data_IF_855825286484
#
_entry.id   IF_855825286484
#
_cell.length_a   1.000
_cell.length_b   1.000
_cell.length_c   1.000
_cell.angle_alpha   90.00
_cell.angle_beta   90.00
_cell.angle_gamma   90.00
#
_symmetry.space_group_name_H-M   'P 1'
#
loop_
_entity.id
_entity.type
_entity.pdbx_description
1 polymer ?
#
# COMPACT_ATOMS: atom_id res chain seq x y z
N UNK A 1 22.62 24.85 9.90
CA UNK A 1 23.83 23.76 9.24
C UNK A 1 22.86 22.94 8.65
N UNK A 2 23.99 22.43 7.35
CA UNK A 2 23.25 21.59 6.02
C UNK A 2 22.09 20.52 6.72
N UNK A 3 22.72 20.08 7.32
CA UNK A 3 21.12 18.92 8.30
C UNK A 3 20.40 19.63 8.38
N UNK A 4 19.64 20.84 9.61
CA UNK A 4 18.83 21.68 9.72
C UNK A 4 18.03 21.92 8.65
N UNK A 5 18.61 22.37 7.22
CA UNK A 5 18.04 23.21 5.99
C UNK A 5 17.60 21.28 5.55
N UNK A 6 17.99 20.63 5.59
CA UNK A 6 18.22 19.30 4.74
C UNK A 6 16.63 18.83 6.01
N UNK A 7 16.53 18.66 6.90
CA UNK A 7 15.44 18.37 7.86
C UNK A 7 14.09 19.03 7.73
N UNK A 8 14.96 20.51 7.53
CA UNK A 8 13.23 21.64 7.14
C UNK A 8 12.76 21.47 5.52
N UNK A 9 13.84 21.50 4.71
CA UNK A 9 13.37 21.47 3.48
C UNK A 9 12.40 20.08 3.23
N UNK A 10 13.27 19.23 3.46
CA UNK A 10 13.30 17.58 2.74
C UNK A 10 13.50 17.81 1.04
N UNK A 11 14.60 17.62 1.12
CA UNK A 11 15.15 17.89 -0.63
C UNK A 11 14.94 16.58 -1.57
N UNK A 12 15.14 16.28 -2.51
CA UNK A 12 14.59 15.09 -2.84
C UNK A 12 16.45 14.85 -4.07
N UNK A 13 16.90 15.57 -4.07
CA UNK A 13 17.91 15.95 -4.23
C UNK A 13 18.92 16.60 -3.66
N UNK A 14 19.93 15.81 -2.96
CA UNK A 14 21.19 17.08 -2.94
C UNK A 14 22.42 16.46 -3.41
N UNK A 15 23.41 17.73 -3.97
CA UNK A 15 24.57 17.91 -4.09
C UNK A 15 25.58 18.35 -2.66
N UNK A 16 26.06 17.34 -2.24
CA UNK A 16 27.00 17.55 -1.44
C UNK A 16 28.46 17.65 -1.50
N UNK A 17 29.11 18.74 -1.12
CA UNK A 17 30.42 18.84 -1.05
C UNK A 17 31.17 17.90 -0.10
N UNK A 18 32.06 16.99 0.16
CA UNK A 18 32.82 15.94 0.65
C UNK A 18 33.62 17.21 1.81
N UNK A 19 34.38 17.97 0.85
CA UNK A 19 35.18 19.12 2.06
C UNK A 19 34.38 20.30 2.37
N UNK A 20 33.75 20.35 3.33
CA UNK A 20 33.08 21.38 3.67
C UNK A 20 33.82 21.97 5.16
N UNK A 21 33.86 23.08 5.65
CA UNK A 21 34.01 23.52 7.41
C UNK A 21 33.03 23.18 7.73
N UNK A 22 33.76 22.75 9.19
CA UNK A 22 32.75 22.08 10.14
C UNK A 22 32.69 20.36 9.66
N UNK A 23 31.63 20.28 9.43
CA UNK A 23 31.38 19.10 9.44
C UNK A 23 31.28 18.40 7.67
N UNK A 24 32.21 17.16 7.83
CA UNK A 24 32.37 16.37 6.41
C UNK A 24 30.88 16.48 5.87
N UNK A 25 31.13 16.08 4.62
CA UNK A 25 30.06 15.84 3.96
C UNK A 25 29.47 14.46 3.90
N UNK A 26 30.10 13.67 4.13
CA UNK A 26 30.13 12.09 4.22
C UNK A 26 29.31 11.99 5.87
N UNK A 27 29.70 12.95 6.75
CA UNK A 27 28.99 12.58 7.97
C UNK A 27 27.47 13.28 7.58
N UNK A 28 27.61 14.63 7.13
CA UNK A 28 26.52 15.18 6.62
C UNK A 28 25.19 14.20 5.79
N UNK A 29 25.84 13.46 5.11
CA UNK A 29 24.66 12.45 4.64
C UNK A 29 24.12 11.43 5.23
N UNK A 30 25.24 10.88 5.72
CA UNK A 30 24.53 10.14 7.20
C UNK A 30 23.34 10.52 7.86
N UNK A 31 23.62 11.56 8.57
CA UNK A 31 22.42 12.41 9.57
C UNK A 31 21.33 12.27 8.76
N UNK A 32 21.70 13.49 7.49
CA UNK A 32 20.49 13.49 6.63
C UNK A 32 19.52 12.67 6.08
N UNK A 33 20.07 10.95 6.09
CA UNK A 33 19.65 9.50 5.48
C UNK A 33 19.04 9.26 7.30
N UNK A 34 18.58 9.40 8.29
CA UNK A 34 18.11 9.39 9.47
C UNK A 34 16.79 9.73 9.36
N UNK A 35 16.58 10.54 8.71
CA UNK A 35 15.46 11.44 8.45
C UNK A 35 14.92 11.39 7.03
N UNK A 36 15.63 11.60 5.64
CA UNK A 36 15.36 11.22 4.42
C UNK A 36 15.92 10.38 4.13
N UNK A 37 15.86 9.10 3.82
CA UNK A 37 15.92 7.55 3.23
C UNK A 37 15.83 8.08 1.85
N UNK A 38 14.88 9.04 1.31
CA UNK A 38 14.60 9.09 -0.35
C UNK A 38 15.56 10.12 -1.42
N UNK A 39 15.92 10.84 -0.72
CA UNK A 39 16.96 11.68 -1.51
C UNK A 39 17.93 11.18 -1.77
N UNK A 40 18.03 11.74 -3.30
CA UNK A 40 19.53 11.20 -4.03
C UNK A 40 20.45 12.36 -4.08
N UNK A 41 21.90 11.67 -3.35
CA UNK A 41 22.97 11.87 -3.46
C UNK A 41 23.71 11.98 -4.77
N UNK A 42 24.33 13.02 -4.87
CA UNK A 42 25.39 13.58 -5.75
C UNK A 42 26.49 13.92 -5.29
N UNK A 43 27.37 13.23 -5.37
CA UNK A 43 28.58 14.02 -4.39
C UNK A 43 29.51 14.57 -5.27
N UNK A 44 30.61 15.76 -4.75
CA UNK A 44 31.42 16.84 -5.72
C UNK A 44 32.45 16.53 -4.59
N UNK A 45 33.77 16.24 -5.26
CA UNK A 45 35.00 16.23 -4.15
C UNK A 45 36.15 17.05 -5.49
N UNK A 46 36.97 17.14 -4.66
CA UNK A 46 38.55 18.16 -5.48
C UNK A 46 39.28 16.81 -5.60
N UNK A 47 39.71 15.76 -4.79
CA UNK A 47 39.69 14.66 -4.31
C UNK A 47 39.01 13.43 -5.38
N UNK A 48 39.92 12.57 -5.37
CA UNK A 48 39.94 10.66 -6.20
C UNK A 48 40.45 10.06 -4.98
N UNK A 49 40.40 10.30 -3.85
CA UNK A 49 40.58 9.96 -2.52
C UNK A 49 39.31 8.29 -2.60
N UNK A 50 40.04 7.44 -2.54
CA UNK A 50 39.09 5.79 -3.04
C UNK A 50 38.11 5.39 -1.43
N UNK A 51 38.88 5.85 -0.25
CA UNK A 51 37.76 6.22 0.75
C UNK A 51 36.79 6.59 0.80
N UNK A 52 36.95 8.10 0.32
CA UNK A 52 35.32 8.86 0.10
C UNK A 52 34.65 8.24 -0.81
N UNK A 53 34.91 7.76 -1.71
CA UNK A 53 34.35 6.60 -2.81
C UNK A 53 33.38 5.37 -2.61
N UNK A 54 34.38 4.83 -1.31
CA UNK A 54 33.95 3.81 -0.65
C UNK A 54 32.54 4.02 -0.14
N UNK A 55 32.73 4.78 0.94
CA UNK A 55 31.89 5.63 1.79
C UNK A 55 30.46 5.75 1.36
N UNK A 56 30.87 6.82 0.18
CA UNK A 56 29.77 7.40 -0.65
C UNK A 56 28.74 6.39 -1.26
N UNK A 57 29.55 5.23 -2.12
CA UNK A 57 28.76 3.88 -2.62
C UNK A 57 27.83 3.55 -1.12
N UNK A 58 28.77 3.16 -0.04
CA UNK A 58 27.91 2.38 1.00
C UNK A 58 26.61 3.66 2.11
N UNK A 59 26.53 4.95 1.33
CA UNK A 59 25.60 5.21 1.87
C UNK A 59 24.83 5.60 0.28
N UNK A 60 24.69 4.77 -0.93
CA UNK A 60 23.86 5.27 -1.56
C UNK A 60 23.67 6.22 -2.56
N UNK A 61 24.80 6.55 -2.77
CA UNK A 61 25.32 8.13 -3.59
C UNK A 61 24.80 7.66 -5.25
N UNK A 62 24.13 8.91 -5.70
CA UNK A 62 23.49 8.30 -7.31
C UNK A 62 25.21 8.22 -8.39
N UNK A 63 25.56 9.44 -7.71
CA UNK A 63 27.08 9.72 -8.75
C UNK A 63 28.66 10.31 -8.12
N UNK A 64 29.02 10.38 -8.12
CA UNK A 64 30.45 11.10 -8.04
C UNK A 64 30.74 11.35 -8.90
N UNK A 65 31.12 13.15 -8.66
CA UNK A 65 31.12 14.69 -9.35
C UNK A 65 32.99 15.21 -9.48
N UNK A 66 34.22 14.61 -9.87
CA UNK A 66 34.97 15.31 -9.72
C UNK A 66 35.20 16.50 -9.99
N UNK A 67 35.78 17.74 -8.98
CA UNK A 67 35.98 19.45 -9.86
C UNK A 67 37.73 19.08 -10.19
N UNK A 68 37.63 19.95 -11.69
CA UNK A 68 36.96 20.80 -11.91
C UNK A 68 35.27 20.33 -12.63
N UNK A 69 34.25 20.64 -12.28
CA UNK A 69 33.08 20.30 -13.39
C UNK A 69 32.39 21.04 -14.15
N UNK A 70 32.35 20.66 -15.13
CA UNK A 70 31.80 21.38 -16.59
C UNK A 70 30.43 21.82 -16.35
N UNK A 71 29.91 22.85 -16.79
CA UNK A 71 28.52 23.38 -16.48
C UNK A 71 27.40 21.94 -17.16
N UNK A 72 27.56 21.57 -18.62
CA UNK A 72 27.50 20.59 -18.78
C UNK A 72 27.31 19.28 -17.93
N UNK A 73 28.25 18.52 -17.47
CA UNK A 73 27.91 17.91 -16.41
C UNK A 73 27.45 18.70 -15.15
N UNK A 74 27.09 19.22 -15.18
CA UNK A 74 26.22 19.77 -13.61
C UNK A 74 24.40 19.19 -14.00
N UNK A 75 24.24 20.03 -15.51
CA UNK A 75 22.80 20.12 -15.76
C UNK A 75 22.76 19.01 -15.97
N UNK A 76 23.58 17.93 -17.14
CA UNK A 76 23.43 16.40 -17.22
C UNK A 76 22.53 15.46 -15.92
N UNK A 77 24.04 16.36 -14.51
CA UNK A 77 23.39 15.48 -13.57
C UNK A 77 22.31 16.04 -12.80
N UNK A 78 21.82 17.16 -12.62
CA UNK A 78 20.47 17.15 -12.62
C UNK A 78 19.16 16.96 -12.65
N UNK A 79 19.18 16.62 -14.78
CA UNK A 79 18.50 16.33 -15.44
C UNK A 79 18.18 14.73 -15.27
N UNK A 80 19.15 13.88 -15.03
CA UNK A 80 19.39 12.38 -14.34
C UNK A 80 18.53 12.80 -13.22
N UNK A 81 18.34 13.40 -12.52
CA UNK A 81 18.09 13.27 -10.45
C UNK A 81 16.73 13.91 -10.84
N UNK A 82 16.14 14.88 -12.07
CA UNK A 82 14.82 15.03 -11.96
C UNK A 82 14.26 13.98 -12.57
N UNK A 83 14.78 13.62 -13.54
CA UNK A 83 14.01 11.97 -13.60
C UNK A 83 13.87 10.74 -13.00
N UNK A 84 15.13 10.59 -12.31
CA UNK A 84 14.82 9.64 -11.17
C UNK A 84 13.84 9.84 -10.23
N UNK A 85 13.21 11.25 -9.84
CA UNK A 85 12.53 11.27 -8.63
C UNK A 85 11.10 11.52 -9.44
N UNK A 86 10.91 12.18 -10.73
CA UNK A 86 9.73 11.92 -11.23
C UNK A 86 9.34 10.39 -11.50
N UNK A 87 10.24 9.70 -12.10
CA UNK A 87 9.70 8.18 -12.08
C UNK A 87 9.29 7.24 -10.59
N UNK A 88 10.09 7.63 -9.70
CA UNK A 88 9.76 7.28 -8.33
C UNK A 88 8.78 7.59 -7.95
N UNK A 89 8.10 9.47 -8.17
CA UNK A 89 6.91 9.57 -7.82
C UNK A 89 5.57 9.25 -8.77
N UNK A 90 6.17 8.98 -9.85
CA UNK A 90 5.08 8.36 -10.94
C UNK A 90 4.65 6.71 -10.38
N UNK A 91 5.68 6.15 -9.80
CA UNK A 91 5.46 4.55 -9.83
C UNK A 91 4.97 4.25 -8.28
N UNK A 92 4.91 5.46 -7.31
CA UNK A 92 4.29 5.68 -5.74
C UNK A 92 3.11 5.88 -6.32
N UNK A 93 2.62 6.83 -7.06
CA UNK A 93 1.23 7.31 -7.76
C UNK A 93 0.13 6.42 -8.49
N UNK A 94 0.90 5.07 -9.31
CA UNK A 94 0.39 4.65 -10.07
C UNK A 94 -0.35 3.49 -9.45
N UNK A 95 0.81 2.90 -8.03
CA UNK A 95 0.91 1.59 -7.16
C UNK A 95 -0.64 1.96 -6.39
N UNK A 96 -0.60 3.59 -5.60
CA UNK A 96 -1.98 4.11 -5.11
C UNK A 96 -2.81 4.20 -5.67
N UNK A 97 -2.72 4.44 -6.90
CA UNK A 97 -4.24 4.52 -7.60
C UNK A 97 -4.47 2.96 -7.87
N UNK A 98 -3.77 1.80 -8.09
CA UNK A 98 -3.70 0.74 -8.60
C UNK A 98 -4.62 -0.29 -6.85
N UNK A 99 -3.98 0.23 -5.79
CA UNK A 99 -4.81 -0.25 -4.74
C UNK A 99 -6.18 0.67 -4.07
N UNK A 100 -6.26 1.97 -4.40
CA UNK A 100 -7.67 2.40 -4.52
C UNK A 100 -8.82 1.85 -5.90
N UNK A 101 -8.06 1.35 -6.81
CA UNK A 101 -8.87 0.34 -7.70
C UNK A 101 -9.41 -0.57 -7.37
N UNK A 102 -8.41 -1.41 -6.43
CA UNK A 102 -9.15 -3.00 -5.20
C UNK A 102 -9.54 -2.54 -4.35
N UNK A 103 -9.27 -1.85 -3.68
CA UNK A 103 -10.33 -1.78 -2.75
C UNK A 103 -11.42 -1.71 -3.04
N UNK A 104 -12.18 -0.57 -4.29
CA UNK A 104 -13.50 -0.39 -4.27
C UNK A 104 -13.74 -1.55 -5.57
N UNK A 105 -12.94 -2.82 -6.67
CA UNK A 105 -13.34 -3.85 -7.68
C UNK A 105 -13.52 -5.13 -6.32
N UNK A 106 -12.48 -4.99 -5.11
CA UNK A 106 -12.75 -6.46 -4.67
C UNK A 106 -13.78 -6.63 -4.19
N UNK A 107 -14.45 -5.77 -3.45
CA UNK A 107 -16.04 -6.01 -2.48
C UNK A 107 -16.83 -6.66 -3.77
N UNK A 108 -17.05 -6.01 -4.90
CA UNK A 108 -18.03 -6.50 -6.05
C UNK A 108 -17.57 -7.82 -6.59
N UNK A 109 -16.68 -8.04 -6.53
CA UNK A 109 -16.35 -9.41 -6.93
C UNK A 109 -16.58 -10.52 -6.35
N UNK A 110 -16.19 -10.22 -4.44
CA UNK A 110 -16.93 -10.83 -3.52
C UNK A 110 -18.45 -11.22 -3.30
N UNK A 111 -19.35 -9.99 -3.91
CA UNK A 111 -20.15 -10.70 -3.62
C UNK A 111 -20.90 -11.03 -4.85
N UNK A 112 -19.89 -11.18 -6.30
CA UNK A 112 -20.64 -11.90 -7.08
C UNK A 112 -20.35 -13.32 -6.90
N UNK A 113 -18.87 -13.79 -6.23
CA UNK A 113 -18.63 -15.07 -6.04
C UNK A 113 -19.63 -15.31 -5.13
N UNK A 114 -20.01 -14.37 -4.36
CA UNK A 114 -21.02 -15.22 -2.85
C UNK A 114 -22.30 -15.51 -3.70
N UNK A 115 -22.58 -14.67 -4.50
CA UNK A 115 -24.11 -14.85 -5.26
C UNK A 115 -23.93 -15.64 -5.77
N UNK A 116 -23.17 -16.09 -6.74
CA UNK A 116 -22.71 -17.01 -7.70
C UNK A 116 -23.10 -18.96 -6.79
N UNK A 117 -22.65 -19.05 -5.69
CA UNK A 117 -22.51 -19.55 -5.09
C UNK A 117 -24.46 -20.06 -4.47
N UNK A 118 -24.65 -19.16 -3.69
CA UNK A 118 -25.83 -18.70 -3.18
C UNK A 118 -27.07 -19.06 -4.15
N UNK A 119 -26.97 -18.65 -4.92
CA UNK A 119 -27.93 -18.52 -6.46
C UNK A 119 -28.12 -19.89 -7.32
N UNK A 120 -26.76 -20.71 -6.98
CA UNK A 120 -26.44 -22.40 -7.64
C UNK A 120 -26.52 -21.66 -9.13
N UNK A 121 -25.67 -20.71 -9.46
CA UNK A 121 -24.95 -20.43 -10.84
C UNK A 121 -24.02 -21.75 -11.57
N UNK A 122 -23.68 -21.62 -12.65
CA UNK A 122 -22.98 -22.50 -13.10
C UNK A 122 -21.55 -22.72 -12.33
N UNK A 123 -21.06 -23.79 -12.04
CA UNK A 123 -19.95 -24.24 -11.57
C UNK A 123 -18.33 -23.12 -11.71
N UNK A 124 -18.59 -22.81 -13.19
CA UNK A 124 -17.69 -22.09 -13.97
C UNK A 124 -17.59 -20.90 -13.63
N UNK A 125 -18.62 -20.19 -13.74
CA UNK A 125 -18.36 -18.65 -12.84
C UNK A 125 -18.31 -18.58 -11.76
N UNK A 126 -18.45 -19.67 -10.50
CA UNK A 126 -17.52 -19.53 -9.51
C UNK A 126 -16.69 -19.65 -9.47
N UNK A 127 -15.84 -21.15 -10.24
CA UNK A 127 -14.42 -21.19 -10.16
C UNK A 127 -13.90 -19.84 -10.87
N UNK A 128 -14.43 -19.13 -12.05
CA UNK A 128 -13.69 -17.66 -12.13
C UNK A 128 -13.20 -17.11 -11.03
N UNK A 129 -14.55 -16.56 -10.48
CA UNK A 129 -14.80 -15.63 -9.31
C UNK A 129 -13.93 -15.98 -8.09
N UNK A 130 -13.73 -17.44 -8.25
CA UNK A 130 -12.83 -17.94 -7.10
C UNK A 130 -11.27 -17.72 -7.65
N UNK A 131 -10.67 -17.20 -8.70
CA UNK A 131 -9.22 -17.57 -9.45
C UNK A 131 -9.44 -15.84 -9.00
N UNK A 132 -9.97 -15.07 -9.69
CA UNK A 132 -9.87 -13.74 -9.15
C UNK A 132 -9.89 -13.11 -7.98
N UNK A 133 -10.29 -14.14 -6.81
CA UNK A 133 -10.19 -13.35 -5.40
C UNK A 133 -8.88 -14.50 -4.71
N UNK A 134 -8.44 -15.27 -5.89
CA UNK A 134 -6.76 -15.76 -5.47
C UNK A 134 -7.49 -17.21 -3.72
N UNK A 135 -8.25 -17.62 -4.28
CA UNK A 135 -9.25 -18.45 -3.31
C UNK A 135 -8.58 -20.18 -3.72
N UNK A 136 -7.78 -20.42 -3.20
CA UNK A 136 -7.08 -21.54 -3.30
C UNK A 136 -8.11 -23.07 -2.76
N UNK A 137 -8.97 -22.99 -2.03
CA UNK A 137 -9.66 -24.22 -1.88
C UNK A 137 -11.16 -23.94 -2.70
N UNK A 138 -11.46 -25.23 -2.93
CA UNK A 138 -12.52 -25.27 -3.57
C UNK A 138 -14.10 -25.92 -2.63
N UNK A 139 -13.73 -25.76 -1.79
CA UNK A 139 -14.48 -26.11 -0.13
C UNK A 139 -14.75 -25.44 0.59
N UNK A 140 -15.67 -24.90 1.51
CA UNK A 140 -15.83 -24.30 2.54
C UNK A 140 -17.35 -24.48 3.16
N UNK A 141 -17.45 -22.92 3.83
CA UNK A 141 -18.69 -23.44 4.79
C UNK A 141 -19.23 -21.92 4.33
N UNK A 142 -20.78 -21.26 4.67
CA UNK A 142 -21.31 -20.38 4.20
C UNK A 142 -21.69 -19.87 5.97
N UNK A 143 -21.32 -18.71 6.70
CA UNK A 143 -21.49 -18.30 7.82
C UNK A 143 -22.45 -17.00 7.27
N UNK A 144 -23.41 -16.76 8.23
CA UNK A 144 -24.61 -15.77 7.55
C UNK A 144 -24.94 -14.70 8.97
N UNK A 145 -24.16 -14.10 9.05
CA UNK A 145 -24.04 -12.69 10.11
C UNK A 145 -25.41 -11.79 10.19
N UNK A 146 -26.58 -12.28 11.06
CA UNK A 146 -27.73 -11.60 11.47
C UNK A 146 -27.93 -10.21 12.17
N UNK A 147 -28.36 -9.41 11.53
CA UNK A 147 -28.38 -8.19 12.45
C UNK A 147 -29.68 -8.28 12.87
N UNK A 148 -30.16 -7.77 13.89
CA UNK A 148 -31.32 -8.02 14.78
C UNK A 148 -32.46 -6.58 14.20
N UNK A 149 -33.58 -6.69 15.09
CA UNK A 149 -34.40 -5.71 14.77
C UNK A 149 -33.92 -4.51 15.80
N UNK A 150 -34.12 -3.74 15.21
CA UNK A 150 -33.60 -1.95 15.77
C UNK A 150 -34.93 -1.44 16.35
N UNK A 151 -35.25 -0.76 17.32
CA UNK A 151 -36.03 -0.38 17.80
C UNK A 151 -35.93 1.40 18.17
N UNK A 152 -36.68 1.90 17.47
CA UNK A 152 -35.73 3.55 17.63
C UNK A 152 -37.15 4.35 18.65
N UNK A 153 -37.21 4.66 19.88
CA UNK A 153 -37.92 5.31 20.30
C UNK A 153 -39.78 4.31 20.84
N UNK A 154 -39.46 3.30 21.09
CA UNK A 154 -40.01 1.82 21.39
C UNK A 154 -41.31 1.51 20.06
N UNK A 155 -40.75 1.87 18.89
CA UNK A 155 -41.02 1.31 17.61
C UNK A 155 -39.68 0.52 16.68
N UNK A 156 -40.91 -0.26 16.29
CA UNK A 156 -39.45 -1.48 14.59
C UNK A 156 -39.36 -0.15 13.86
N UNK A 157 -37.83 -0.29 13.35
CA UNK A 157 -37.10 0.52 12.58
C UNK A 157 -37.91 -0.32 11.23
N UNK A 158 -38.16 0.71 9.78
CA UNK A 158 -38.84 -0.57 8.83
C UNK A 158 -37.41 -0.99 8.89
N UNK A 159 -38.02 -2.17 7.15
CA UNK A 159 -37.05 -2.65 6.50
C UNK A 159 -36.10 -1.87 5.93
N UNK A 160 -36.77 -0.77 5.24
CA UNK A 160 -35.82 0.46 4.25
C UNK A 160 -34.88 1.48 5.48
N UNK A 161 -35.18 1.41 6.41
CA UNK A 161 -34.21 2.02 7.72
C UNK A 161 -33.15 1.49 8.50
N UNK A 162 -33.41 -0.24 8.51
CA UNK A 162 -32.53 -0.94 8.38
C UNK A 162 -31.77 -1.07 8.19
N UNK A 163 -31.60 -1.27 6.62
CA UNK A 163 -30.96 -1.11 5.87
C UNK A 163 -29.71 -0.26 5.22
N UNK A 164 -30.30 1.11 5.81
CA UNK A 164 -29.43 2.51 5.64
C UNK A 164 -28.69 2.47 6.66
N UNK A 165 -29.11 1.62 7.87
CA UNK A 165 -28.13 1.77 9.09
C UNK A 165 -27.09 0.36 8.68
N UNK A 166 -27.38 -0.08 8.66
CA UNK A 166 -26.78 -1.72 7.95
C UNK A 166 -25.83 -0.88 6.72
N UNK A 167 -25.89 0.08 5.63
CA UNK A 167 -25.27 0.26 5.56
C UNK A 167 -23.65 0.85 5.98
N UNK A 168 -24.48 1.77 6.72
CA UNK A 168 -23.19 2.68 7.25
C UNK A 168 -21.83 1.78 8.46
N UNK A 169 -22.18 0.55 8.47
CA UNK A 169 -21.39 -0.14 8.94
C UNK A 169 -21.45 -1.36 8.73
N UNK A 170 -21.17 -1.44 7.43
CA UNK A 170 -21.15 -2.63 6.71
C UNK A 170 -19.42 -2.65 6.37
N UNK A 171 -18.72 -1.09 6.08
CA UNK A 171 -17.57 -1.63 5.48
C UNK A 171 -16.33 -1.99 7.15
N UNK A 172 -16.97 -1.56 8.30
CA UNK A 172 -16.35 -1.83 9.21
C UNK A 172 -16.55 -3.48 9.93
N UNK A 173 -17.83 -4.08 9.91
CA UNK A 173 -18.05 -5.05 9.90
C UNK A 173 -17.57 -6.20 8.66
N UNK A 174 -17.24 -5.87 7.25
CA UNK A 174 -16.49 -6.20 6.37
C UNK A 174 -15.10 -6.22 6.98
N UNK A 175 -14.50 -5.53 7.54
CA UNK A 175 -13.30 -5.34 7.65
C UNK A 175 -12.59 -5.97 9.09
N UNK A 176 -13.56 -6.08 9.95
CA UNK A 176 -13.32 -7.26 11.10
C UNK A 176 -13.47 -8.39 10.39
N UNK A 177 -14.28 -8.96 10.31
CA UNK A 177 -14.50 -10.46 9.73
C UNK A 177 -13.13 -10.60 8.84
N UNK A 178 -12.91 -9.27 7.99
CA UNK A 178 -11.79 -10.07 6.93
C UNK A 178 -10.56 -10.25 7.72
N UNK A 179 -10.07 -9.48 8.88
CA UNK A 179 -8.82 -9.28 9.76
C UNK A 179 -9.00 -10.54 10.61
N UNK A 180 -10.63 -11.05 10.80
CA UNK A 180 -10.25 -12.43 11.67
C UNK A 180 -10.18 -13.59 11.04
N UNK A 181 -10.87 -13.94 9.40
CA UNK A 181 -10.93 -14.79 8.42
C UNK A 181 -10.66 -14.80 7.04
N UNK A 182 -9.91 -15.72 6.31
CA UNK A 182 -10.00 -15.33 5.16
C UNK A 182 -11.23 -15.97 4.58
N UNK A 183 -12.15 -14.98 3.56
CA UNK A 183 -13.21 -15.09 3.24
C UNK A 183 -13.47 -13.91 2.58
N UNK A 184 -14.58 -14.43 1.67
CA UNK A 184 -15.44 -13.70 1.10
C UNK A 184 -16.85 -13.08 1.43
N UNK A 185 -16.89 -12.20 1.52
CA UNK A 185 -17.67 -11.09 2.04
C UNK A 185 -18.98 -10.61 1.06
N UNK A 186 -20.28 -11.57 1.10
CA UNK A 186 -21.45 -10.79 0.52
C UNK A 186 -22.16 -9.63 0.70
N UNK A 187 -23.18 -9.00 -0.14
CA UNK A 187 -24.06 -7.66 0.34
C UNK A 187 -24.97 -8.00 1.19
N UNK A 188 -25.35 -7.14 1.57
CA UNK A 188 -26.34 -7.03 2.81
C UNK A 188 -27.86 -7.58 1.93
N UNK A 189 -28.34 -8.77 2.46
CA UNK A 189 -29.73 -9.57 2.17
C UNK A 189 -30.90 -9.10 3.13
N UNK A 190 -31.32 -8.21 3.08
CA UNK A 190 -32.18 -7.90 4.25
C UNK A 190 -31.77 -7.45 5.39
N UNK A 191 -31.38 -8.46 6.37
CA UNK A 191 -30.90 -8.17 7.64
C UNK A 191 -29.89 -9.36 8.11
N UNK A 192 -29.01 -9.80 6.63
CA UNK A 192 -28.28 -10.95 6.81
C UNK A 192 -27.07 -10.48 6.06
N UNK A 193 -26.07 -10.85 5.98
CA UNK A 193 -24.68 -10.89 5.17
C UNK A 193 -23.73 -11.76 5.38
N UNK A 194 -23.68 -12.83 4.36
CA UNK A 194 -23.66 -14.17 3.86
C UNK A 194 -22.11 -13.80 3.40
N UNK A 195 -21.28 -14.70 4.64
CA UNK A 195 -20.11 -14.87 4.21
C UNK A 195 -19.58 -16.07 4.25
N UNK A 196 -18.45 -16.58 2.60
CA UNK A 196 -18.06 -17.99 2.17
C UNK A 196 -16.62 -17.79 2.67
N UNK A 197 -16.37 -18.52 3.65
CA UNK A 197 -15.17 -19.21 4.00
C UNK A 197 -14.66 -20.52 3.53
N UNK A 198 -13.72 -20.24 2.87
CA UNK A 198 -12.90 -21.53 2.36
C UNK A 198 -11.77 -22.46 3.23
N UNK A 199 -12.15 -23.81 3.19
CA UNK A 199 -11.59 -24.26 4.17
C UNK A 199 -11.10 -25.66 3.35
N UNK A 200 -9.75 -26.45 4.04
CA UNK A 200 -9.62 -27.57 3.32
C UNK A 200 -10.25 -28.53 4.03
N UNK A 201 -10.62 -29.50 3.54
CA UNK A 201 -11.16 -31.13 3.72
C UNK A 201 -11.01 -31.53 5.42
N UNK A 202 -9.84 -31.35 5.68
CA UNK A 202 -9.74 -31.78 6.76
C UNK A 202 -9.40 -31.26 8.07
N UNK A 203 -10.01 -29.85 7.64
CA UNK A 203 -10.60 -29.02 9.31
C UNK A 203 -12.26 -29.23 8.96
N UNK A 204 -12.50 -30.01 10.17
CA UNK A 204 -14.08 -29.96 10.59
C UNK A 204 -13.80 -28.35 11.44
N UNK A 205 -15.24 -27.55 10.62
CA UNK A 205 -15.32 -26.44 11.05
C UNK A 205 -16.89 -26.43 12.61
N UNK A 206 -16.66 -27.64 13.24
CA UNK A 206 -17.51 -27.88 14.74
C UNK A 206 -16.11 -28.30 15.45
N UNK A 207 -15.51 -28.34 15.23
CA UNK A 207 -14.36 -28.76 16.21
C UNK A 207 -13.42 -27.87 17.37
N UNK A 208 -13.95 -26.71 17.13
CA UNK A 208 -13.53 -25.56 17.73
C UNK A 208 -14.23 -24.49 18.60
#
# INVERSE_FOLDING_TARGET
AVTEKAETFHPDIVFMDIHMPGINGIQAMREIRKFNTTALFYVVSAYDKFDYAKEAIDLGVERYLTKPISKAKIISAVEEAIEKVDKKRNQRSNLLKIQEKLETVIPVVENSFVGSLLFQQEEQTADYYRQLLDIGEKQGYVMVIQFGQSYENGRLISPVGMNVKAQSFYDELRDVVKSSFSCAVGSIMSNRIPVVVPCALSENPYEE
#
